data_IF_789425962077
#
_entry.id   IF_789425962077
#
_cell.length_a   1.000
_cell.length_b   1.000
_cell.length_c   1.000
_cell.angle_alpha   90.00
_cell.angle_beta   90.00
_cell.angle_gamma   90.00
#
_symmetry.space_group_name_H-M   'P 1'
#
loop_
_entity.id
_entity.type
_entity.pdbx_description
1 polymer ?
#
# COMPACT_ATOMS: atom_id res chain seq x y z
N UNK A 1 14.03 -4.28 0.84
CA UNK A 1 13.02 -4.07 1.62
C UNK A 1 12.06 -4.83 0.93
N UNK A 2 11.15 -5.84 1.79
CA UNK A 2 10.10 -6.66 1.25
C UNK A 2 9.08 -5.85 0.84
N UNK A 3 8.49 -5.72 -0.31
CA UNK A 3 7.20 -5.00 -1.24
C UNK A 3 6.17 -5.72 -1.85
N UNK A 4 5.31 -4.94 -1.43
CA UNK A 4 4.36 -5.67 -2.93
C UNK A 4 3.39 -4.83 -3.46
N UNK A 5 2.75 -4.81 -4.12
CA UNK A 5 1.75 -4.54 -5.23
C UNK A 5 0.68 -5.36 -4.83
N UNK A 6 -0.60 -4.40 -4.62
CA UNK A 6 -1.91 -4.96 -4.12
C UNK A 6 -2.90 -3.70 -5.20
N UNK A 7 -3.56 -4.39 -5.83
CA UNK A 7 -4.34 -3.19 -7.20
C UNK A 7 -5.57 -3.87 -7.37
N UNK A 8 -6.73 -3.32 -7.43
CA UNK A 8 -7.77 -3.59 -8.21
C UNK A 8 -8.04 -3.86 -9.58
N UNK A 9 -6.51 -3.21 -9.69
CA UNK A 9 -6.33 -3.56 -11.43
C UNK A 9 -5.96 -5.10 -11.82
N UNK A 10 -6.39 -5.60 -12.72
CA UNK A 10 -6.36 -6.60 -13.67
C UNK A 10 -5.07 -7.03 -13.82
N UNK A 11 -4.29 -7.98 -14.49
CA UNK A 11 -3.14 -8.06 -14.60
C UNK A 11 -2.50 -7.56 -15.73
N UNK A 12 -3.19 -7.48 -17.06
CA UNK A 12 -3.09 -6.52 -17.84
C UNK A 12 -2.74 -5.18 -17.54
N UNK A 13 -3.55 -4.76 -16.69
CA UNK A 13 -3.50 -2.93 -16.48
C UNK A 13 -2.54 -2.69 -15.39
N UNK A 14 -2.46 -3.64 -14.20
CA UNK A 14 -1.46 -3.36 -13.61
C UNK A 14 0.18 -3.27 -13.97
N UNK A 15 0.15 -4.70 -15.47
CA UNK A 15 2.07 -4.69 -15.90
C UNK A 15 2.08 -3.91 -16.59
N UNK A 16 0.93 -3.30 -17.02
CA UNK A 16 1.06 -2.14 -18.39
C UNK A 16 1.76 -0.71 -17.24
N UNK A 17 0.85 -0.39 -16.08
CA UNK A 17 0.83 0.46 -15.89
C UNK A 17 2.78 0.31 -14.70
N UNK A 18 3.10 -0.57 -14.50
CA UNK A 18 3.93 -1.10 -13.99
C UNK A 18 5.36 -0.59 -14.84
N UNK A 19 5.03 -1.19 -15.77
CA UNK A 19 6.26 -1.21 -17.03
C UNK A 19 6.19 0.48 -17.65
N UNK A 20 4.91 1.17 -17.74
CA UNK A 20 4.81 2.75 -18.26
C UNK A 20 5.78 4.01 -16.76
N UNK A 21 5.45 3.66 -16.02
CA UNK A 21 6.18 4.06 -14.90
C UNK A 21 7.81 3.29 -14.66
N UNK A 22 7.78 2.53 -15.33
CA UNK A 22 9.31 2.28 -15.09
C UNK A 22 9.88 1.41 -13.93
N UNK A 23 8.99 1.15 -13.19
CA UNK A 23 9.18 0.60 -11.89
C UNK A 23 9.26 -0.84 -12.24
N UNK A 24 10.21 -1.99 -11.03
CA UNK A 24 10.51 -3.06 -11.36
C UNK A 24 9.25 -3.55 -10.86
N UNK A 25 9.52 -4.72 -11.61
CA UNK A 25 8.20 -6.12 -11.29
C UNK A 25 8.19 -6.07 -9.92
N UNK A 26 7.30 -6.39 -9.29
CA UNK A 26 7.40 -6.58 -7.51
C UNK A 26 7.96 -8.27 -7.64
N UNK A 27 8.16 -8.47 -6.65
CA UNK A 27 7.92 -10.61 -6.53
C UNK A 27 6.63 -10.77 -5.89
N UNK A 28 5.97 -9.99 -5.37
CA UNK A 28 4.49 -9.77 -4.99
C UNK A 28 3.43 -9.12 -5.62
N UNK A 29 2.48 -9.65 -6.74
CA UNK A 29 1.61 -8.79 -6.91
C UNK A 29 0.25 -9.43 -7.07
N UNK A 30 -0.55 -8.59 -5.86
CA UNK A 30 -2.27 -8.65 -5.79
C UNK A 30 -3.09 -8.22 -6.84
N UNK A 31 -3.75 -9.11 -7.40
CA UNK A 31 -4.63 -8.56 -8.34
C UNK A 31 -6.32 -9.61 -8.34
N UNK A 32 -7.22 -8.71 -8.72
CA UNK A 32 -8.68 -8.97 -8.69
C UNK A 32 -8.23 -10.86 -8.72
N UNK A 33 -7.71 -11.22 -9.83
CA UNK A 33 -7.69 -12.43 -10.49
C UNK A 33 -7.19 -13.67 -9.06
N UNK A 34 -6.14 -12.96 -7.86
CA UNK A 34 -5.54 -13.87 -7.15
C UNK A 34 -6.64 -13.73 -5.41
N UNK A 35 -7.97 -13.00 -5.62
CA UNK A 35 -8.47 -12.63 -4.51
C UNK A 35 -9.94 -13.00 -4.80
N UNK A 36 -11.04 -13.63 -3.55
CA UNK A 36 -12.07 -14.06 -4.04
C UNK A 36 -12.95 -12.25 -3.41
N UNK A 37 -12.61 -11.54 -2.32
CA UNK A 37 -12.59 -10.21 -2.22
C UNK A 37 -12.11 -9.28 -2.54
N UNK A 38 -12.42 -8.05 -3.03
CA UNK A 38 -11.43 -6.71 -3.54
C UNK A 38 -11.86 -5.80 -2.56
N UNK A 39 -11.08 -4.51 -2.23
CA UNK A 39 -11.19 -3.37 -1.71
C UNK A 39 -12.51 -3.06 -2.10
N UNK A 40 -13.17 -2.96 0.10
CA UNK A 40 -12.86 -2.43 0.55
C UNK A 40 -12.60 -3.79 1.51
N UNK A 41 -12.50 -5.32 1.23
CA UNK A 41 -12.83 -6.01 1.88
C UNK A 41 -10.86 -6.65 2.33
N UNK A 42 -10.58 -6.75 3.63
CA UNK A 42 -9.06 -7.07 3.73
C UNK A 42 -8.20 -7.78 3.25
N UNK A 43 -8.71 -8.78 2.63
CA UNK A 43 -8.23 -10.30 1.91
C UNK A 43 -6.94 -9.17 1.07
N UNK A 44 -7.66 -8.68 0.43
CA UNK A 44 -5.88 -8.08 -0.76
C UNK A 44 -4.86 -8.12 0.39
N UNK A 45 -4.84 -7.16 1.51
CA UNK A 45 -3.52 -6.74 1.87
C UNK A 45 -3.67 -8.33 2.48
N UNK A 46 -3.93 -8.82 3.64
CA UNK A 46 -3.15 -10.03 4.14
C UNK A 46 -2.98 -11.28 2.97
N UNK A 47 -3.30 -10.87 1.75
CA UNK A 47 -2.22 -11.95 1.31
C UNK A 47 -1.44 -11.18 1.15
N UNK A 48 -1.36 -10.42 0.63
CA UNK A 48 0.20 -9.44 0.50
C UNK A 48 1.04 -9.40 1.66
N UNK A 49 0.45 -9.79 2.35
CA UNK A 49 1.56 -10.07 3.60
C UNK A 49 1.92 -11.42 3.60
N UNK A 50 0.72 -11.89 3.67
CA UNK A 50 1.52 -13.41 3.71
C UNK A 50 2.45 -14.09 2.33
N UNK A 51 1.99 -13.66 1.41
CA UNK A 51 2.98 -13.57 0.61
C UNK A 51 4.57 -13.55 0.59
N UNK A 52 4.88 -11.88 1.25
CA UNK A 52 5.85 -11.65 1.36
C UNK A 52 6.54 -12.42 3.12
N UNK A 53 5.66 -13.08 3.59
CA UNK A 53 6.15 -14.04 4.64
C UNK A 53 6.14 -12.89 5.86
N UNK A 54 5.09 -11.77 6.05
CA UNK A 54 5.16 -10.59 6.92
C UNK A 54 3.85 -10.42 7.69
N UNK A 55 4.08 -10.27 8.81
CA UNK A 55 3.04 -10.19 10.08
C UNK A 55 2.05 -8.81 9.23
N UNK A 56 0.71 -8.73 8.91
CA UNK A 56 0.02 -7.42 8.53
C UNK A 56 0.38 -6.53 9.54
N UNK A 57 0.38 -6.79 11.03
CA UNK A 57 0.70 -5.41 12.08
C UNK A 57 1.75 -4.64 11.56
N UNK A 58 2.89 -5.55 11.02
CA UNK A 58 4.16 -4.53 11.08
C UNK A 58 4.27 -4.53 9.54
N UNK A 59 3.55 -4.47 8.62
CA UNK A 59 3.08 -3.82 7.14
C UNK A 59 2.42 -2.67 7.35
N UNK A 60 3.14 -1.29 6.08
CA UNK A 60 2.58 -0.40 5.69
C UNK A 60 1.58 0.00 4.21
N UNK A 61 0.56 0.02 4.56
CA UNK A 61 -0.12 0.08 3.42
C UNK A 61 0.10 1.60 2.62
N UNK A 62 -0.05 2.06 1.42
CA UNK A 62 0.01 3.07 1.07
C UNK A 62 -1.00 3.23 0.02
N UNK A 63 -2.03 4.28 0.21
CA UNK A 63 -3.59 4.38 -0.73
C UNK A 63 -3.87 5.66 -1.14
N UNK A 64 -4.68 5.71 -1.09
CA UNK A 64 -5.29 7.37 -2.33
C UNK A 64 -6.59 7.12 -2.32
N UNK A 65 -7.39 5.66 -2.04
CA UNK A 65 -8.61 5.98 -1.89
C UNK A 65 -9.44 5.16 -0.76
N UNK A 66 -10.31 5.43 -0.08
CA UNK A 66 -11.14 5.43 0.63
C UNK A 66 -11.13 3.75 1.07
N UNK A 67 -11.85 3.11 -0.51
CA UNK A 67 -12.07 1.86 -0.08
C UNK A 67 -10.57 1.08 0.25
N UNK A 68 -9.43 1.26 -0.54
CA UNK A 68 -8.12 1.12 -0.31
C UNK A 68 -7.37 0.93 1.55
N UNK A 69 -7.96 2.27 1.93
CA UNK A 69 -7.59 2.69 3.41
C UNK A 69 -8.16 1.80 4.66
N UNK A 70 -9.17 1.61 3.90
CA UNK A 70 -10.64 0.60 4.91
C UNK A 70 -10.47 -0.75 4.41
N UNK A 71 -9.60 -1.32 3.92
CA UNK A 71 -9.18 -2.60 3.35
C UNK A 71 -7.68 -2.75 4.41
N UNK A 72 -6.98 -1.68 4.32
CA UNK A 72 -5.92 -1.63 4.84
C UNK A 72 -6.07 -1.68 6.82
N UNK A 73 -6.63 -0.56 7.05
CA UNK A 73 -7.74 -0.45 7.90
C UNK A 73 -8.10 -1.81 8.96
N UNK A 74 -8.91 -2.76 8.44
CA UNK A 74 -9.87 -3.59 8.77
C UNK A 74 -8.45 -4.96 8.47
N UNK A 75 -7.58 -4.64 7.67
CA UNK A 75 -6.66 -5.56 8.12
C UNK A 75 -5.30 -5.26 8.94
N UNK A 76 -5.52 -4.71 9.83
CA UNK A 76 -4.74 -3.81 11.04
C UNK A 76 -3.24 -3.82 10.27
N UNK A 77 -3.14 -3.20 9.21
CA UNK A 77 -1.86 -2.65 8.98
C UNK A 77 -1.97 -0.98 9.23
N UNK A 78 -0.99 -0.28 9.65
CA UNK A 78 -0.70 0.81 9.64
C UNK A 78 -0.98 1.36 8.34
N UNK A 79 -2.02 2.31 7.85
CA UNK A 79 -2.35 3.26 6.50
C UNK A 79 -1.44 4.53 6.50
N UNK A 80 -0.73 4.69 5.28
CA UNK A 80 -0.69 6.16 4.94
C UNK A 80 -1.63 6.68 3.45
N UNK A 81 -2.50 7.37 3.92
CA UNK A 81 -2.95 8.04 2.79
C UNK A 81 -2.26 9.40 1.91
N UNK A 82 -2.28 8.82 0.83
CA UNK A 82 -1.46 9.60 -0.70
C UNK A 82 -2.53 10.67 -1.02
N UNK A 83 -2.67 12.05 -0.88
CA UNK A 83 -3.67 13.17 -1.76
C UNK A 83 -3.17 13.12 -2.59
N UNK A 84 -3.97 12.61 -3.89
CA UNK A 84 -3.40 12.63 -5.04
C UNK A 84 -4.72 13.41 -6.04
N UNK A 85 -5.78 13.33 -5.42
CA UNK A 85 -6.94 14.18 -6.36
C UNK A 85 -8.17 13.56 -5.83
N UNK A 86 -8.67 14.82 -5.32
CA UNK A 86 -9.68 14.80 -4.80
C UNK A 86 -10.39 15.26 -3.19
N UNK A 87 -11.46 14.68 -2.46
CA UNK A 87 -11.78 15.51 -1.25
C UNK A 87 -10.94 14.82 0.28
N UNK A 88 -10.41 15.78 0.74
CA UNK A 88 -9.32 14.75 1.79
C UNK A 88 -10.21 13.87 2.62
N UNK A 89 -11.60 14.09 3.02
CA UNK A 89 -12.82 13.12 3.27
C UNK A 89 -12.52 11.93 2.91
N UNK A 90 -11.85 11.41 1.29
CA UNK A 90 -11.42 9.97 1.49
C UNK A 90 -10.39 9.28 1.79
N UNK A 91 -9.47 9.99 2.73
CA UNK A 91 -8.28 9.87 3.51
C UNK A 91 -8.77 9.86 5.01
N UNK A 92 -9.54 10.50 5.45
CA UNK A 92 -10.03 10.36 6.52
C UNK A 92 -9.84 9.35 7.35
N UNK A 93 -9.66 7.83 7.35
CA UNK A 93 -9.47 6.77 8.10
C UNK A 93 -8.39 6.48 7.85
N UNK A 94 -7.10 7.00 7.28
CA UNK A 94 -5.64 6.52 7.08
C UNK A 94 -4.91 7.31 8.19
N UNK A 95 -3.85 6.33 8.95
CA UNK A 95 -3.17 6.56 10.14
C UNK A 95 -2.37 8.21 10.19
N UNK A 96 -2.19 8.39 8.72
CA UNK A 96 -1.03 9.48 8.63
C UNK A 96 -1.53 9.81 6.77
N UNK A 97 -1.47 11.07 6.56
CA UNK A 97 -1.48 11.76 5.45
C UNK A 97 -0.32 12.62 5.13
N UNK A 98 0.13 12.09 3.74
CA UNK A 98 1.01 13.15 2.91
C UNK A 98 0.30 13.43 1.59
N UNK A 99 0.83 14.44 0.86
CA UNK A 99 0.17 15.47 -0.11
C UNK A 99 1.45 15.02 -1.15
N UNK A 100 2.81 14.13 -1.18
CA UNK A 100 4.38 14.56 -1.69
C UNK A 100 4.68 13.05 -1.56
N UNK A 101 5.16 12.27 -2.65
CA UNK A 101 6.31 11.29 -2.19
C UNK A 101 7.56 11.89 -1.55
N UNK A 102 7.79 12.77 -1.90
CA UNK A 102 9.24 13.71 -1.13
C UNK A 102 9.49 13.57 0.56
N UNK A 103 8.00 13.63 1.12
CA UNK A 103 7.83 13.59 2.41
C UNK A 103 7.89 11.94 2.61
N UNK A 104 8.18 11.36 2.39
CA UNK A 104 8.44 9.74 2.65
C UNK A 104 9.44 8.82 2.39
N UNK A 105 10.60 9.09 3.29
CA UNK A 105 11.32 8.23 2.71
C UNK A 105 11.65 6.86 3.96
N UNK A 106 12.46 5.94 3.67
CA UNK A 106 12.89 4.79 4.69
C UNK A 106 14.33 4.23 4.57
N UNK A 107 14.56 4.16 5.81
CA UNK A 107 15.99 3.73 6.44
C UNK A 107 15.94 1.97 6.68
N UNK A 108 17.06 1.72 6.22
CA UNK A 108 17.26 0.46 7.18
C UNK A 108 17.77 0.17 8.03
N UNK A 109 17.79 0.08 9.63
CA UNK A 109 18.72 0.31 10.66
C UNK A 109 19.99 -0.99 10.66
N UNK A 110 21.05 -1.09 11.59
CA UNK A 110 22.20 -1.87 11.66
C UNK A 110 21.34 -3.34 11.94
N UNK A 111 20.19 -3.74 12.55
CA UNK A 111 19.34 -4.90 12.72
C UNK A 111 18.28 -5.47 11.90
N UNK A 112 18.71 -4.33 10.72
CA UNK A 112 18.10 -4.67 9.34
C UNK A 112 16.19 -4.57 9.13
N UNK A 113 16.04 -3.71 10.15
CA UNK A 113 14.26 -3.43 10.11
C UNK A 113 14.62 -2.11 9.62
N UNK A 114 13.30 -1.75 8.95
CA UNK A 114 13.03 -1.08 8.50
C UNK A 114 12.20 0.06 8.99
N UNK A 115 12.26 1.51 8.56
CA UNK A 115 12.05 2.77 9.48
C UNK A 115 11.22 3.07 8.00
N UNK A 116 9.56 4.28 8.12
CA UNK A 116 9.32 4.84 7.58
C UNK A 116 9.50 6.67 8.27
N UNK A 117 10.03 7.25 7.47
CA UNK A 117 10.10 8.53 8.26
C UNK A 117 9.33 9.75 6.80
N UNK A 118 8.84 10.41 7.90
CA UNK A 118 7.76 11.29 7.37
C UNK A 118 8.30 12.39 7.52
N UNK A 119 8.74 13.18 6.74
CA UNK A 119 9.21 15.01 6.94
C UNK A 119 7.92 15.80 7.11
N UNK A 120 6.96 15.77 6.65
CA UNK A 120 5.81 16.54 6.30
C UNK A 120 4.36 15.66 6.30
N UNK A 121 3.46 16.07 7.01
CA UNK A 121 2.26 15.05 7.10
C UNK A 121 0.87 15.98 7.12
N UNK A 122 -0.21 16.28 6.29
CA UNK A 122 -1.75 16.84 6.65
C UNK A 122 -1.90 16.99 7.81
#
# INVERSE_FOLDING_TARGET
MPWAIVTSGTIPVASARIKAGKLPMPNVLITPERISKGKPDPEPYLKGAEELDLNIENCICFEDASAGIHSGKTAKAKVVGMFSHGEKDALIEADYIVDNWRDVSVIKNELGEFQMILSRML
#
